data_IF_019659385744
#
_entry.id   IF_019659385744
#
_cell.length_a   1.000
_cell.length_b   1.000
_cell.length_c   1.000
_cell.angle_alpha   90.00
_cell.angle_beta   90.00
_cell.angle_gamma   90.00
#
_symmetry.space_group_name_H-M   'P 1'
#
loop_
_entity.id
_entity.type
_entity.pdbx_description
1 polymer ?
#
# COMPACT_ATOMS: atom_id res chain seq x y z
N UNK A 1 3.58 46.80 -3.97
CA UNK A 1 2.78 46.07 -3.26
C UNK A 1 3.37 44.22 -3.40
N UNK A 2 3.39 43.83 -2.35
CA UNK A 2 3.82 42.16 -2.47
C UNK A 2 2.66 41.86 -3.33
N UNK A 3 2.67 41.15 -3.99
CA UNK A 3 2.01 40.10 -4.81
C UNK A 3 1.56 39.14 -3.35
N UNK A 4 -0.12 38.36 -4.05
CA UNK A 4 -0.79 37.74 -2.99
C UNK A 4 0.03 36.61 -2.92
N UNK A 5 1.08 35.55 -3.71
CA UNK A 5 1.90 35.02 -3.14
C UNK A 5 3.00 35.57 -2.67
N UNK A 6 3.18 36.49 -2.66
CA UNK A 6 4.42 36.89 -1.45
C UNK A 6 4.16 36.75 0.04
N UNK A 7 2.79 37.48 0.06
CA UNK A 7 1.81 37.78 1.16
C UNK A 7 1.72 36.33 1.77
N UNK A 8 1.15 35.42 1.03
CA UNK A 8 0.95 34.23 1.75
C UNK A 8 2.39 33.39 2.10
N UNK A 9 3.26 33.56 1.41
CA UNK A 9 4.57 32.79 1.91
C UNK A 9 5.65 33.51 2.88
N UNK A 10 5.03 34.84 3.15
CA UNK A 10 5.83 35.32 4.65
C UNK A 10 4.66 35.13 5.90
N UNK A 11 3.37 35.12 5.48
CA UNK A 11 2.53 34.72 6.59
C UNK A 11 2.78 33.20 6.93
N UNK A 12 2.58 32.39 5.79
CA UNK A 12 2.87 31.13 6.22
C UNK A 12 4.25 30.43 6.93
N UNK A 13 5.14 31.12 6.16
CA UNK A 13 6.57 30.81 6.53
C UNK A 13 6.84 31.60 8.40
N UNK A 14 6.15 32.69 8.52
CA UNK A 14 6.38 33.18 10.07
C UNK A 14 5.77 32.04 10.88
N UNK A 15 4.42 31.82 10.33
CA UNK A 15 3.51 31.16 11.89
C UNK A 15 4.16 30.10 11.51
N UNK A 16 4.48 28.99 10.51
CA UNK A 16 4.74 27.95 11.01
C UNK A 16 6.06 27.69 11.59
N UNK A 17 7.02 28.92 11.26
CA UNK A 17 8.24 28.72 12.17
C UNK A 17 7.83 29.33 13.67
N UNK A 18 7.30 29.83 14.17
CA UNK A 18 6.58 30.22 15.60
C UNK A 18 6.15 29.26 16.04
N UNK A 19 5.32 28.65 15.45
CA UNK A 19 4.41 27.34 15.91
C UNK A 19 5.25 26.51 16.05
N UNK A 20 5.75 25.58 14.65
CA UNK A 20 6.77 24.36 15.46
C UNK A 20 7.66 24.40 16.56
N UNK A 21 8.16 25.78 16.74
CA UNK A 21 9.41 26.27 17.81
C UNK A 21 8.02 26.08 19.08
N UNK A 22 7.47 26.72 19.20
CA UNK A 22 6.74 26.85 20.23
C UNK A 22 6.38 25.46 20.53
N UNK A 23 5.50 24.81 19.89
CA UNK A 23 5.04 23.04 20.12
C UNK A 23 6.07 22.29 20.50
N UNK A 24 7.29 22.40 19.49
CA UNK A 24 8.38 21.54 20.08
C UNK A 24 9.32 22.23 21.48
N UNK A 25 9.19 23.31 21.84
CA UNK A 25 9.43 23.67 23.57
C UNK A 25 8.38 22.84 24.38
N UNK A 26 7.49 23.29 24.13
CA UNK A 26 6.14 23.07 24.64
C UNK A 26 6.52 21.09 25.33
N UNK A 27 6.62 20.80 24.11
CA UNK A 27 6.74 18.87 24.64
C UNK A 27 7.97 18.51 24.92
N UNK A 28 9.10 19.11 24.56
CA UNK A 28 10.25 19.10 25.61
C UNK A 28 10.01 19.24 26.75
N UNK A 29 9.38 20.61 26.94
CA UNK A 29 9.17 21.02 28.40
C UNK A 29 8.33 19.93 29.49
N UNK A 30 7.52 19.50 28.71
CA UNK A 30 6.40 18.56 29.47
C UNK A 30 6.79 17.19 29.35
N UNK A 31 8.16 16.88 28.91
CA UNK A 31 8.98 15.97 29.21
C UNK A 31 9.48 15.90 30.24
N UNK A 32 8.59 15.32 31.58
CA UNK A 32 9.63 14.81 32.85
C UNK A 32 10.91 15.09 33.16
N UNK A 33 11.73 14.26 31.97
CA UNK A 33 12.62 13.58 32.28
C UNK A 33 14.26 14.30 31.50
N UNK A 34 14.81 15.02 32.07
CA UNK A 34 15.97 15.64 31.50
C UNK A 34 16.59 15.14 30.44
N UNK A 35 16.38 13.96 30.03
CA UNK A 35 16.38 13.11 29.18
C UNK A 35 15.52 12.76 27.81
N UNK A 36 15.81 13.44 27.07
CA UNK A 36 14.65 12.60 25.59
C UNK A 36 15.42 11.71 24.92
N UNK A 37 15.53 10.64 24.53
CA UNK A 37 15.59 9.43 23.60
C UNK A 37 15.59 10.57 22.08
N UNK A 38 16.40 9.93 21.48
CA UNK A 38 16.56 10.14 19.87
C UNK A 38 15.20 9.89 19.38
N UNK A 39 14.32 8.66 19.40
CA UNK A 39 12.95 8.29 18.84
C UNK A 39 12.06 9.20 19.54
N UNK A 40 11.92 9.36 20.70
CA UNK A 40 10.73 10.45 21.36
C UNK A 40 11.09 11.88 20.81
N UNK A 41 12.39 12.29 20.15
CA UNK A 41 12.88 13.99 20.02
C UNK A 41 12.43 13.69 18.85
N UNK A 42 12.54 12.80 17.76
CA UNK A 42 12.25 12.87 16.61
C UNK A 42 10.78 12.75 16.16
N UNK A 43 10.08 11.85 17.35
CA UNK A 43 8.22 11.61 17.47
C UNK A 43 7.67 13.49 17.72
N UNK A 44 8.31 13.99 19.35
CA UNK A 44 8.17 15.60 19.34
C UNK A 44 8.16 16.64 17.96
N UNK A 45 9.41 16.30 17.36
CA UNK A 45 9.77 17.04 15.76
C UNK A 45 8.82 16.57 14.85
N UNK A 46 8.44 15.64 14.56
CA UNK A 46 7.23 14.99 13.61
C UNK A 46 6.01 15.67 14.16
N UNK A 47 5.50 15.80 15.33
CA UNK A 47 3.86 15.99 15.81
C UNK A 47 4.34 17.76 15.44
N UNK A 48 5.33 18.32 16.16
CA UNK A 48 4.97 19.88 15.88
C UNK A 48 5.54 20.12 14.66
N UNK A 49 6.05 19.44 13.67
CA UNK A 49 6.28 19.78 12.26
C UNK A 49 4.58 19.83 11.47
N UNK A 50 3.70 18.67 11.71
CA UNK A 50 2.54 18.51 11.48
C UNK A 50 2.06 19.36 11.77
N UNK A 51 1.64 19.92 13.13
CA UNK A 51 0.59 20.90 13.46
C UNK A 51 1.11 22.69 13.48
N UNK A 52 2.23 22.63 13.11
CA UNK A 52 2.56 23.75 12.34
C UNK A 52 2.08 24.33 10.88
N UNK A 53 1.97 22.69 10.10
CA UNK A 53 1.67 23.74 9.03
C UNK A 53 0.12 23.62 8.73
N UNK A 54 -0.30 22.93 9.79
CA UNK A 54 -2.06 23.06 9.93
C UNK A 54 -2.54 24.84 10.24
N UNK A 55 -1.83 25.00 11.26
CA UNK A 55 -1.91 26.09 12.09
C UNK A 55 -1.59 27.29 10.82
N UNK A 56 -0.34 27.43 10.41
CA UNK A 56 0.19 27.73 9.29
C UNK A 56 -0.60 28.19 7.77
N UNK A 57 -1.38 27.36 7.45
CA UNK A 57 -2.61 26.89 6.39
C UNK A 57 -3.64 27.97 7.44
N UNK A 58 -4.26 27.42 7.78
CA UNK A 58 -5.69 28.41 8.58
C UNK A 58 -5.03 29.69 8.62
N UNK A 59 -3.88 29.66 9.14
CA UNK A 59 -3.89 31.44 9.44
C UNK A 59 -3.95 32.16 7.97
N UNK A 60 -2.62 31.71 7.41
CA UNK A 60 -2.94 32.29 5.78
C UNK A 60 -3.98 32.05 5.12
N UNK A 61 -5.02 31.08 5.21
CA UNK A 61 -6.28 31.11 4.82
C UNK A 61 -7.26 32.44 5.46
N UNK A 62 -7.70 32.03 6.21
CA UNK A 62 -8.02 33.60 7.07
C UNK A 62 -7.35 35.09 6.87
N UNK A 63 -6.11 35.17 6.41
CA UNK A 63 -5.81 36.52 5.93
C UNK A 63 -6.13 37.22 4.82
N UNK A 64 -6.81 36.04 4.03
CA UNK A 64 -7.53 36.65 2.69
C UNK A 64 -8.41 36.22 2.61
N UNK A 65 -9.91 36.86 3.28
CA UNK A 65 -11.13 36.77 3.64
C UNK A 65 -11.53 37.04 1.93
N UNK A 66 -11.44 38.06 1.28
CA UNK A 66 -11.86 38.62 0.22
C UNK A 66 -11.62 37.67 -0.94
N UNK A 67 -10.54 36.64 -1.03
CA UNK A 67 -9.55 36.04 -1.89
C UNK A 67 -10.24 34.68 -2.53
N UNK A 68 -10.43 34.51 -3.79
CA UNK A 68 -10.97 32.79 -4.12
C UNK A 68 -10.51 31.76 -3.24
N UNK A 69 -10.59 31.31 -2.39
CA UNK A 69 -10.27 30.17 -1.59
C UNK A 69 -9.11 29.34 -2.39
N UNK A 70 -9.05 28.89 -3.39
CA UNK A 70 -8.47 27.93 -4.29
C UNK A 70 -6.79 28.41 -4.77
N UNK A 71 -7.11 29.85 -5.09
CA UNK A 71 -5.97 30.47 -5.48
C UNK A 71 -4.98 31.15 -3.81
N UNK A 72 -5.85 30.82 -2.68
CA UNK A 72 -4.62 30.72 -1.38
C UNK A 72 -4.43 29.54 -1.09
N UNK A 73 -4.68 28.16 -1.51
CA UNK A 73 -4.48 27.06 -1.15
C UNK A 73 -3.07 26.53 -2.08
N UNK A 74 -3.26 27.27 -3.36
CA UNK A 74 -2.31 27.38 -4.48
C UNK A 74 -1.05 27.32 -4.22
N UNK A 75 -1.12 28.86 -3.30
CA UNK A 75 -0.16 29.69 -3.06
C UNK A 75 0.48 28.87 -1.73
N UNK A 76 -0.13 28.68 -0.60
CA UNK A 76 0.11 27.76 0.56
C UNK A 76 0.80 26.79 -0.49
N UNK A 77 0.25 25.79 -0.92
CA UNK A 77 1.15 24.45 -1.85
C UNK A 77 2.35 24.57 -1.90
N UNK A 78 2.58 25.61 -2.80
CA UNK A 78 3.83 26.05 -3.13
C UNK A 78 4.62 26.52 -2.20
N UNK A 79 4.68 27.14 -1.47
CA UNK A 79 5.34 27.65 -0.09
C UNK A 79 5.80 26.42 0.30
N UNK A 80 4.83 25.39 0.74
CA UNK A 80 5.14 24.08 1.42
C UNK A 80 6.15 23.44 0.99
N UNK A 81 5.87 23.02 -0.73
CA UNK A 81 6.74 22.62 -1.60
C UNK A 81 8.68 23.50 -1.85
N UNK A 82 8.31 24.78 -1.58
CA UNK A 82 9.48 25.60 -1.47
C UNK A 82 9.97 25.16 -0.57
N UNK A 83 9.68 25.11 0.66
CA UNK A 83 10.08 24.70 1.99
C UNK A 83 11.08 23.70 2.08
N UNK A 84 10.65 22.73 1.46
CA UNK A 84 11.01 21.37 1.30
C UNK A 84 12.33 20.85 0.74
N UNK A 85 11.78 21.35 -1.15
CA UNK A 85 12.72 21.39 -1.70
C UNK A 85 13.44 22.28 -2.17
N UNK A 86 13.72 23.49 -1.62
CA UNK A 86 14.52 24.59 -2.31
C UNK A 86 13.92 25.41 -3.74
N UNK A 87 12.96 24.76 -4.28
CA UNK A 87 12.62 24.85 -5.62
C UNK A 87 11.61 25.91 -5.32
N UNK A 88 11.51 27.26 -5.94
CA UNK A 88 10.87 28.43 -6.31
C UNK A 88 9.96 28.47 -7.27
N UNK A 89 10.62 27.69 -8.55
CA UNK A 89 10.01 28.28 -9.69
C UNK A 89 8.46 26.92 -9.74
N UNK A 90 7.36 27.88 -10.13
CA UNK A 90 5.77 27.02 -10.00
C UNK A 90 5.46 26.18 -10.95
N UNK A 91 6.42 26.40 -12.23
CA UNK A 91 6.06 25.73 -13.24
C UNK A 91 7.30 24.46 -13.10
N UNK A 92 8.25 24.52 -12.33
CA UNK A 92 8.94 23.04 -12.23
C UNK A 92 8.64 22.29 -11.35
N UNK A 93 7.77 23.05 -10.05
CA UNK A 93 7.34 22.67 -9.02
C UNK A 93 5.64 21.52 -9.81
N UNK A 94 5.26 21.95 -11.14
CA UNK A 94 3.87 21.34 -11.49
C UNK A 94 4.75 19.84 -12.49
N UNK A 95 5.81 20.19 -12.84
CA UNK A 95 5.91 18.94 -13.46
C UNK A 95 6.93 17.92 -12.73
N UNK A 96 7.21 18.43 -11.81
CA UNK A 96 8.29 17.46 -10.52
C UNK A 96 6.98 16.88 -9.63
N UNK A 97 5.78 17.60 -9.38
CA UNK A 97 4.41 17.11 -8.97
C UNK A 97 3.97 15.64 -9.91
N UNK A 98 3.80 16.38 -11.50
CA UNK A 98 3.14 15.50 -12.87
C UNK A 98 4.01 14.31 -12.87
N UNK A 99 5.40 14.23 -12.87
CA UNK A 99 6.21 13.05 -12.83
C UNK A 99 6.09 12.39 -11.78
N UNK A 100 5.89 12.73 -10.33
CA UNK A 100 6.04 12.15 -9.68
C UNK A 100 4.73 11.10 -9.43
N UNK A 101 3.40 11.99 -9.33
CA UNK A 101 2.25 11.00 -10.03
C UNK A 101 2.16 10.18 -11.25
N UNK A 102 2.93 10.55 -12.39
CA UNK A 102 2.58 9.44 -13.43
C UNK A 102 3.97 8.60 -13.29
N UNK A 103 4.93 8.58 -12.07
CA UNK A 103 6.04 7.60 -11.56
C UNK A 103 5.10 6.42 -11.20
N UNK A 104 3.93 7.12 -10.13
CA UNK A 104 3.07 6.40 -8.94
C UNK A 104 2.24 5.24 -9.70
N UNK A 105 2.00 6.25 -10.71
CA UNK A 105 1.13 4.85 -11.28
C UNK A 105 1.58 4.23 -12.70
N UNK A 106 2.39 4.60 -13.22
CA UNK A 106 3.18 3.45 -14.69
C UNK A 106 3.95 2.44 -13.56
N UNK A 107 4.72 2.57 -12.65
CA UNK A 107 5.57 1.85 -11.55
C UNK A 107 4.35 0.79 -10.95
N UNK A 108 3.49 1.16 -10.28
CA UNK A 108 2.54 0.37 -10.00
C UNK A 108 2.08 -0.94 -11.26
N UNK A 109 1.42 -0.44 -12.09
CA UNK A 109 1.18 -1.31 -13.48
C UNK A 109 2.10 -2.01 -13.97
N UNK A 110 3.59 -1.38 -14.01
CA UNK A 110 4.79 -2.06 -14.74
C UNK A 110 4.94 -3.26 -13.64
N UNK A 111 4.70 -2.75 -11.86
CA UNK A 111 5.17 -4.18 -11.17
C UNK A 111 4.11 -5.03 -11.56
N UNK A 112 2.98 -4.80 -11.40
CA UNK A 112 2.10 -6.21 -12.03
C UNK A 112 2.62 -6.92 -13.31
N UNK A 113 2.72 -6.09 -14.52
CA UNK A 113 3.11 -6.82 -15.39
C UNK A 113 4.17 -7.66 -15.19
N UNK A 114 5.23 -7.29 -14.58
CA UNK A 114 6.55 -7.79 -13.47
C UNK A 114 6.17 -9.29 -12.97
N UNK A 115 5.19 -8.78 -12.40
CA UNK A 115 4.59 -10.17 -11.10
C UNK A 115 4.00 -11.27 -12.43
N UNK A 116 3.20 -10.79 -13.33
CA UNK A 116 2.48 -11.43 -14.11
C UNK A 116 3.61 -12.70 -14.87
N UNK A 117 4.81 -11.28 -15.70
CA UNK A 117 5.95 -12.32 -16.66
C UNK A 117 6.54 -13.45 -15.75
N UNK A 118 6.83 -12.71 -14.74
CA UNK A 118 7.97 -13.61 -14.35
C UNK A 118 7.58 -15.05 -12.88
N UNK A 119 5.97 -14.54 -12.36
CA UNK A 119 5.12 -15.73 -11.83
C UNK A 119 4.84 -16.66 -13.26
N UNK A 120 4.41 -16.21 -13.98
CA UNK A 120 4.18 -17.42 -14.93
C UNK A 120 5.59 -18.26 -15.30
N UNK A 121 6.54 -17.26 -15.75
CA UNK A 121 7.71 -18.21 -16.03
C UNK A 121 8.37 -19.12 -15.08
N UNK A 122 7.82 -19.12 -13.70
CA UNK A 122 8.24 -19.80 -13.01
C UNK A 122 7.22 -20.63 -12.79
N UNK A 123 6.09 -20.75 -13.12
CA UNK A 123 5.16 -21.18 -12.94
C UNK A 123 4.77 -22.28 -14.37
N UNK A 124 5.44 -21.76 -15.33
CA UNK A 124 5.50 -22.78 -16.58
C UNK A 124 5.25 -24.37 -15.90
N UNK A 125 4.32 -25.37 -17.12
CA UNK A 125 4.48 -26.96 -16.95
C UNK A 125 3.47 -26.82 -15.32
N UNK A 126 3.35 -26.25 -15.11
CA UNK A 126 1.94 -26.37 -13.93
C UNK A 126 0.77 -26.64 -13.34
N UNK A 127 0.27 -26.11 -14.64
CA UNK A 127 -0.91 -25.70 -15.08
C UNK A 127 -1.76 -24.62 -14.28
N UNK A 128 -0.75 -23.59 -13.45
CA UNK A 128 -1.23 -22.25 -12.65
C UNK A 128 -0.75 -21.29 -13.47
N UNK A 129 -1.45 -20.36 -13.86
CA UNK A 129 -1.37 -18.96 -14.27
C UNK A 129 -1.62 -17.66 -13.46
N UNK A 130 -0.83 -16.51 -13.43
CA UNK A 130 -1.13 -15.45 -12.79
C UNK A 130 -1.93 -14.51 -13.84
N UNK A 131 -3.18 -14.14 -13.63
CA UNK A 131 -3.89 -12.97 -14.48
C UNK A 131 -3.84 -11.47 -13.73
N UNK A 132 -3.47 -10.63 -14.52
CA UNK A 132 -4.25 -9.27 -14.16
C UNK A 132 -5.37 -9.95 -13.83
N UNK A 133 -5.97 -8.35 -13.59
CA UNK A 133 -7.86 -8.05 -12.83
C UNK A 133 -8.34 -8.29 -14.40
N UNK A 134 -7.71 -7.50 -15.42
CA UNK A 134 -8.31 -7.36 -16.63
C UNK A 134 -8.75 -8.73 -17.10
N UNK A 135 -7.53 -9.73 -17.12
CA UNK A 135 -7.65 -10.89 -18.31
C UNK A 135 -8.38 -11.62 -17.46
N UNK A 136 -8.34 -11.84 -16.10
CA UNK A 136 -9.95 -12.30 -15.13
C UNK A 136 -10.81 -12.08 -15.76
N UNK A 137 -11.36 -10.81 -15.65
CA UNK A 137 -12.56 -10.54 -16.32
C UNK A 137 -12.93 -11.09 -17.49
N UNK A 138 -11.53 -10.93 -18.75
CA UNK A 138 -12.47 -11.32 -20.15
C UNK A 138 -12.67 -12.78 -19.74
N UNK A 139 -11.77 -13.44 -19.00
CA UNK A 139 -12.45 -15.22 -19.03
C UNK A 139 -13.80 -15.05 -18.06
N UNK A 140 -14.14 -14.73 -17.35
CA UNK A 140 -14.95 -14.62 -16.51
C UNK A 140 -16.36 -14.29 -17.43
N UNK A 141 -16.38 -13.17 -18.26
CA UNK A 141 -17.35 -12.94 -19.40
C UNK A 141 -17.54 -13.89 -20.00
N UNK A 142 -16.08 -14.12 -20.59
CA UNK A 142 -16.55 -15.41 -21.91
C UNK A 142 -16.92 -17.35 -20.70
N UNK A 143 -17.31 -16.93 -19.66
CA UNK A 143 -17.95 -18.03 -19.54
C UNK A 143 -16.39 -18.98 -18.91
N UNK A 144 -15.62 -18.73 -19.27
CA UNK A 144 -14.09 -19.63 -18.80
C UNK A 144 -13.74 -20.05 -17.98
N UNK A 145 -14.43 -19.66 -16.95
CA UNK A 145 -13.80 -19.95 -15.14
C UNK A 145 -15.06 -20.71 -14.82
N UNK A 146 -14.73 -21.92 -14.51
CA UNK A 146 -15.45 -22.86 -13.91
C UNK A 146 -15.92 -22.39 -12.48
N UNK A 147 -15.41 -21.86 -12.03
CA UNK A 147 -15.85 -21.47 -10.38
C UNK A 147 -17.64 -21.71 -10.24
N UNK A 148 -18.05 -22.13 -9.04
CA UNK A 148 -19.44 -21.51 -8.75
C UNK A 148 -19.50 -20.30 -8.41
N UNK A 149 -21.57 -20.42 -9.57
CA UNK A 149 -22.09 -18.87 -9.21
C UNK A 149 -21.97 -17.80 -8.46
N UNK A 150 -21.82 -18.18 -6.92
CA UNK A 150 -21.08 -17.62 -5.34
C UNK A 150 -19.74 -16.77 -5.49
N UNK A 151 -19.14 -17.61 -6.30
CA UNK A 151 -17.70 -17.20 -6.55
C UNK A 151 -17.39 -16.13 -7.58
N UNK A 152 -17.99 -16.51 -8.60
CA UNK A 152 -17.98 -15.62 -9.71
C UNK A 152 -18.58 -14.15 -9.67
N UNK A 153 -19.93 -14.00 -8.57
CA UNK A 153 -20.41 -13.27 -8.31
C UNK A 153 -19.14 -12.38 -7.30
N UNK A 154 -18.98 -12.98 -6.21
CA UNK A 154 -17.86 -12.34 -5.38
C UNK A 154 -16.69 -11.56 -6.28
N UNK A 155 -16.13 -12.21 -7.26
CA UNK A 155 -14.90 -12.31 -8.22
C UNK A 155 -15.16 -11.16 -8.92
N UNK A 156 -15.99 -10.71 -9.50
CA UNK A 156 -16.60 -9.96 -9.82
C UNK A 156 -17.19 -8.43 -9.52
N UNK A 157 -18.04 -8.54 -7.94
CA UNK A 157 -17.55 -7.77 -6.97
C UNK A 157 -16.55 -6.82 -6.78
N UNK A 158 -15.17 -8.07 -6.26
CA UNK A 158 -13.62 -7.49 -6.24
C UNK A 158 -13.21 -7.11 -7.76
N UNK A 159 -13.62 -6.72 -8.92
CA UNK A 159 -12.81 -7.06 -9.99
C UNK A 159 -13.18 -5.49 -10.21
N UNK A 160 -14.69 -5.13 -10.04
CA UNK A 160 -15.13 -3.86 -9.82
C UNK A 160 -15.09 -2.75 -9.12
N UNK A 161 -14.55 -3.09 -8.00
CA UNK A 161 -13.67 -2.41 -6.51
C UNK A 161 -11.87 -2.19 -6.90
N UNK A 162 -12.09 -2.97 -8.09
CA UNK A 162 -10.42 -2.89 -7.90
C UNK A 162 -9.50 -3.10 -6.66
N UNK A 163 -10.24 -4.09 -5.92
CA UNK A 163 -9.69 -4.58 -4.79
C UNK A 163 -8.04 -5.48 -5.00
N UNK A 164 -8.06 -6.47 -5.89
CA UNK A 164 -6.91 -7.37 -6.26
C UNK A 164 -6.49 -6.81 -7.38
N UNK A 165 -4.69 -6.59 -7.67
CA UNK A 165 -3.81 -6.47 -8.75
C UNK A 165 -4.34 -7.59 -9.69
N UNK A 166 -3.86 -8.61 -8.96
CA UNK A 166 -3.66 -9.61 -9.76
C UNK A 166 -4.77 -11.30 -9.35
N UNK A 167 -4.41 -12.24 -10.07
CA UNK A 167 -5.40 -13.29 -9.47
C UNK A 167 -4.38 -14.74 -10.18
N UNK A 168 -4.80 -15.75 -9.36
CA UNK A 168 -3.75 -17.07 -9.35
C UNK A 168 -5.30 -17.72 -9.85
N UNK A 169 -4.71 -18.79 -11.22
CA UNK A 169 -5.79 -19.64 -11.90
C UNK A 169 -5.09 -20.64 -11.72
N UNK A 170 -5.70 -22.00 -11.75
CA UNK A 170 -5.37 -23.16 -12.01
C UNK A 170 -6.43 -23.80 -13.27
N UNK A 171 -5.83 -24.72 -14.30
CA UNK A 171 -6.14 -25.16 -15.18
C UNK A 171 -6.64 -27.05 -14.93
N UNK A 172 -7.29 -27.58 -14.25
CA UNK A 172 -7.35 -29.13 -14.14
C UNK A 172 -7.36 -29.86 -15.56
N UNK A 173 -6.43 -31.13 -15.72
CA UNK A 173 -6.52 -32.10 -16.36
C UNK A 173 -7.78 -32.02 -17.69
N UNK A 174 -8.98 -31.37 -17.24
CA UNK A 174 -10.38 -31.44 -18.06
C UNK A 174 -10.05 -30.32 -18.66
N UNK A 175 -9.63 -29.88 -18.76
CA UNK A 175 -9.05 -28.21 -19.37
C UNK A 175 -10.35 -27.21 -18.63
N UNK A 176 -10.83 -27.66 -17.44
CA UNK A 176 -11.63 -26.85 -16.51
C UNK A 176 -10.57 -25.33 -16.11
N UNK A 177 -10.84 -24.50 -15.76
CA UNK A 177 -10.01 -22.87 -15.28
C UNK A 177 -10.78 -22.90 -14.13
N UNK A 178 -10.07 -22.32 -12.89
CA UNK A 178 -10.61 -22.47 -12.05
C UNK A 178 -9.65 -21.54 -11.18
N UNK A 179 -10.64 -20.27 -10.60
CA UNK A 179 -9.46 -19.14 -9.83
C UNK A 179 -9.73 -19.50 -8.16
N UNK A 180 -8.40 -19.11 -7.64
CA UNK A 180 -8.36 -19.66 -6.55
C UNK A 180 -7.41 -18.87 -5.76
N UNK A 181 -6.88 -17.93 -6.41
CA UNK A 181 -6.34 -16.50 -5.67
C UNK A 181 -6.86 -15.62 -5.86
N UNK A 182 -6.12 -14.56 -4.96
CA UNK A 182 -6.46 -13.26 -5.02
C UNK A 182 -4.89 -12.47 -4.62
N UNK A 183 -4.80 -11.83 -5.22
CA UNK A 183 -3.02 -11.59 -5.09
C UNK A 183 -3.02 -9.87 -4.71
N UNK A 184 -2.52 -9.15 -4.07
CA UNK A 184 -2.04 -7.54 -4.30
C UNK A 184 -0.69 -7.67 -4.67
N UNK A 185 -0.19 -6.28 -4.69
CA UNK A 185 0.85 -5.67 -5.39
C UNK A 185 1.35 -4.22 -4.84
N UNK A 186 2.39 -4.45 -4.46
CA UNK A 186 2.49 -2.90 -3.98
C UNK A 186 3.96 -2.34 -3.65
N UNK A 187 4.48 -1.86 -4.80
CA UNK A 187 5.57 -0.92 -4.97
C UNK A 187 7.08 -0.63 -3.61
N UNK A 188 5.58 -0.15 -2.65
CA UNK A 188 6.30 0.47 -1.53
C UNK A 188 5.07 0.56 -0.68
N UNK A 189 4.80 0.02 0.53
CA UNK A 189 4.02 0.16 1.66
C UNK A 189 4.45 1.04 3.10
N UNK A 190 3.84 2.21 3.01
CA UNK A 190 4.13 2.58 4.16
C UNK A 190 2.34 3.13 5.21
N UNK A 191 1.19 3.45 4.33
CA UNK A 191 0.10 3.73 5.19
C UNK A 191 -0.74 2.65 4.19
N UNK A 192 -0.62 2.22 3.47
CA UNK A 192 -1.94 1.18 3.04
C UNK A 192 -2.56 -0.01 3.05
N UNK A 193 -1.47 -0.90 4.00
CA UNK A 193 -1.27 -2.18 4.53
C UNK A 193 -2.29 -2.60 5.34
N UNK A 194 -2.99 -1.35 6.08
CA UNK A 194 -4.01 -1.49 6.63
C UNK A 194 -5.31 -1.25 6.48
N UNK A 195 -5.35 -0.90 4.94
CA UNK A 195 -6.54 -0.79 4.16
C UNK A 195 -6.56 -1.89 3.38
N UNK A 196 -5.53 -2.86 2.68
CA UNK A 196 -5.33 -4.00 2.28
C UNK A 196 -5.52 -5.14 2.80
N UNK A 197 -5.36 -5.30 3.96
CA UNK A 197 -5.85 -5.96 5.16
C UNK A 197 -7.17 -6.50 4.80
N UNK A 198 -8.04 -5.56 5.13
CA UNK A 198 -9.63 -6.24 5.34
C UNK A 198 -9.98 -7.00 4.25
N UNK A 199 -9.33 -6.15 2.91
CA UNK A 199 -10.17 -7.21 1.60
C UNK A 199 -9.31 -8.60 1.21
N UNK A 200 -8.29 -8.79 2.33
CA UNK A 200 -7.73 -10.03 2.55
C UNK A 200 -8.33 -10.90 3.35
N UNK A 201 -8.96 -10.45 4.02
CA UNK A 201 -9.81 -11.16 5.38
C UNK A 201 -11.13 -11.94 4.62
N UNK A 202 -11.47 -11.06 3.95
CA UNK A 202 -12.94 -11.37 3.09
C UNK A 202 -12.72 -12.77 2.36
N UNK A 203 -11.39 -12.19 1.14
CA UNK A 203 -10.96 -13.13 0.54
C UNK A 203 -10.57 -14.56 1.10
N UNK A 204 -9.75 -14.54 2.12
CA UNK A 204 -9.66 -15.68 2.90
C UNK A 204 -10.98 -16.36 3.97
N UNK A 205 -11.81 -15.59 3.84
CA UNK A 205 -13.56 -15.73 4.62
C UNK A 205 -14.26 -16.75 3.42
N UNK A 206 -14.21 -16.07 2.22
CA UNK A 206 -14.47 -16.47 0.94
C UNK A 206 -13.91 -17.82 0.64
N UNK A 207 -12.82 -18.46 1.41
CA UNK A 207 -12.09 -19.41 0.53
C UNK A 207 -10.94 -19.37 -0.68
N UNK A 208 -10.37 -18.26 -0.99
CA UNK A 208 -9.60 -18.03 -1.72
C UNK A 208 -8.52 -17.89 -0.91
N UNK A 209 -7.19 -18.15 -1.72
CA UNK A 209 -5.53 -18.13 -1.26
C UNK A 209 -5.42 -16.22 -1.54
N UNK A 210 -5.17 -15.83 -0.32
CA UNK A 210 -5.10 -14.27 -0.36
C UNK A 210 -3.57 -13.96 0.10
N UNK A 211 -2.88 -13.54 -0.83
CA UNK A 211 -1.70 -13.09 -0.55
C UNK A 211 -1.23 -11.88 -1.16
N UNK A 212 0.01 -10.95 -0.29
CA UNK A 212 0.55 -9.92 -0.92
C UNK A 212 2.04 -9.86 -1.48
N UNK A 213 2.42 -9.66 -2.89
CA UNK A 213 3.71 -9.20 -3.28
C UNK A 213 4.29 -7.70 -3.14
N UNK A 214 5.33 -7.46 -2.17
CA UNK A 214 5.58 -6.60 -1.83
C UNK A 214 7.37 -6.24 -2.47
N UNK A 215 7.59 -4.54 -3.41
CA UNK A 215 9.01 -4.88 -3.91
C UNK A 215 9.88 -3.88 -2.30
N UNK A 216 9.51 -3.14 -1.88
CA UNK A 216 10.12 -2.68 -1.28
C UNK A 216 9.40 -2.97 0.49
N UNK A 217 10.60 -3.95 1.38
CA UNK A 217 10.24 -4.15 2.70
C UNK A 217 10.51 -3.50 3.84
N UNK A 218 10.95 -2.18 3.68
CA UNK A 218 11.39 -1.33 4.74
C UNK A 218 10.54 -1.35 6.04
N UNK A 219 9.30 -0.97 5.32
CA UNK A 219 8.12 -1.16 6.74
C UNK A 219 7.98 -2.28 7.71
N UNK A 220 8.92 -2.99 7.23
CA UNK A 220 8.92 -4.63 7.94
C UNK A 220 10.07 -5.02 9.28
N UNK A 221 10.81 -3.45 9.43
CA UNK A 221 11.08 -2.99 10.50
C UNK A 221 10.20 -2.42 11.37
N UNK A 222 9.48 -2.75 11.00
CA UNK A 222 8.18 -1.61 12.38
C UNK A 222 7.45 -3.45 12.93
N UNK A 223 7.67 -3.51 14.17
CA UNK A 223 6.89 -5.14 14.65
C UNK A 223 5.44 -5.06 14.49
N UNK A 224 4.87 -4.27 14.34
CA UNK A 224 3.26 -3.55 14.02
C UNK A 224 2.91 -4.10 12.19
N UNK A 225 3.51 -3.80 11.64
CA UNK A 225 3.27 -5.10 10.10
C UNK A 225 4.05 -6.02 10.23
N UNK A 226 4.88 -6.59 11.34
CA UNK A 226 4.97 -7.78 11.03
C UNK A 226 4.00 -9.05 11.87
N UNK A 227 3.34 -8.05 12.59
CA UNK A 227 1.71 -8.79 13.51
C UNK A 227 0.52 -8.42 12.88
N UNK A 228 0.47 -7.69 11.53
CA UNK A 228 -0.53 -7.32 10.59
C UNK A 228 -0.49 -8.53 9.41
N UNK A 229 0.44 -9.08 9.34
CA UNK A 229 0.85 -9.83 8.43
C UNK A 229 0.42 -11.37 9.11
N UNK A 230 1.35 -11.69 9.91
CA UNK A 230 1.50 -12.87 11.17
C UNK A 230 0.46 -13.24 11.65
N UNK A 231 -0.13 -12.18 12.68
CA UNK A 231 -1.41 -12.43 13.30
C UNK A 231 -0.77 -12.25 14.86
N UNK A 232 -1.56 -13.15 16.33
CA UNK A 232 -1.13 -13.21 17.30
C UNK A 232 -0.90 -12.37 18.13
N UNK A 233 -1.42 -11.45 18.10
CA UNK A 233 -1.30 -10.08 18.90
C UNK A 233 -2.54 -9.64 19.23
N UNK A 234 -2.96 -8.56 20.47
CA UNK A 234 -4.18 -8.69 20.55
C UNK A 234 -5.25 -7.63 19.98
N UNK A 235 -3.96 -6.56 18.50
CA UNK A 235 -4.38 -5.82 18.02
C UNK A 235 -4.75 -6.34 16.47
N UNK A 236 -3.94 -7.15 16.29
CA UNK A 236 -4.26 -8.52 15.12
C UNK A 236 -4.16 -9.77 15.60
N UNK A 237 -5.23 -10.38 16.11
CA UNK A 237 -5.33 -11.84 16.45
C UNK A 237 -4.91 -12.82 15.39
N UNK A 238 -5.40 -12.64 13.99
CA UNK A 238 -5.39 -13.39 13.13
C UNK A 238 -4.45 -12.57 11.96
N UNK A 239 -3.69 -13.84 11.27
CA UNK A 239 -3.05 -13.11 10.13
C UNK A 239 -3.95 -12.61 9.05
N UNK A 240 -2.85 -11.31 8.84
CA UNK A 240 -3.89 -10.64 7.20
C UNK A 240 -4.01 -11.20 6.18
N UNK A 241 -2.47 -12.43 5.91
CA UNK A 241 -2.47 -12.70 4.23
C UNK A 241 -2.24 -14.63 4.36
N UNK A 242 -2.53 -15.30 3.80
CA UNK A 242 -1.92 -16.49 3.53
C UNK A 242 -0.34 -16.58 3.37
N UNK A 243 0.06 -15.38 2.79
CA UNK A 243 1.78 -15.31 2.78
C UNK A 243 1.46 -13.78 1.68
N UNK A 244 2.80 -12.94 2.62
CA UNK A 244 3.48 -11.99 2.33
C UNK A 244 4.96 -12.53 1.62
N UNK A 245 5.08 -12.35 0.29
CA UNK A 245 6.53 -12.31 -0.33
C UNK A 245 6.78 -11.06 -0.54
N UNK A 246 8.46 -10.96 0.00
CA UNK A 246 9.45 -9.57 -0.07
C UNK A 246 10.28 -9.88 -0.77
N UNK A 247 10.34 -8.91 -2.22
CA UNK A 247 11.97 -9.00 -2.77
C UNK A 247 13.13 -8.02 -2.17
N UNK A 248 13.29 -8.99 -0.79
CA UNK A 248 14.39 -7.98 -0.08
C UNK A 248 14.83 -9.99 0.86
N UNK A 249 16.26 -10.38 0.83
CA UNK A 249 16.46 -11.49 1.70
C UNK A 249 16.65 -11.21 3.16
N UNK A 250 16.24 -9.86 3.87
CA UNK A 250 16.50 -9.70 5.11
C UNK A 250 15.28 -10.08 5.95
N UNK A 251 14.36 -10.10 5.25
CA UNK A 251 12.47 -10.47 6.04
C UNK A 251 12.25 -11.39 5.58
N UNK A 252 12.08 -12.73 6.90
CA UNK A 252 11.27 -13.37 6.56
C UNK A 252 11.27 -13.93 8.10
N UNK A 253 9.93 -14.14 7.82
CA UNK A 253 9.29 -14.51 9.67
C UNK A 253 8.10 -14.91 9.36
N UNK A 254 7.75 -15.94 10.13
CA UNK A 254 6.38 -16.88 9.91
C UNK A 254 5.78 -16.58 8.49
N UNK A 255 4.78 -15.80 7.91
CA UNK A 255 4.12 -15.85 6.46
C UNK A 255 4.77 -14.65 5.34
N UNK A 256 5.83 -14.04 6.13
CA UNK A 256 6.86 -13.43 5.26
C UNK A 256 7.80 -13.82 4.90
N UNK A 257 7.85 -14.05 3.79
CA UNK A 257 8.82 -15.42 2.72
C UNK A 257 9.88 -13.86 1.73
N UNK A 258 10.88 -14.37 1.96
CA UNK A 258 12.13 -13.94 1.14
C UNK A 258 11.40 -14.14 -0.56
N UNK A 259 11.74 -13.47 -1.63
CA UNK A 259 11.63 -13.71 -2.78
C UNK A 259 12.70 -13.07 -3.83
N UNK A 260 12.55 -13.15 -4.65
CA UNK A 260 13.53 -12.90 -5.87
C UNK A 260 13.18 -13.12 -6.94
N UNK A 261 13.47 -12.60 -7.79
CA UNK A 261 12.74 -12.89 -9.66
C UNK A 261 12.51 -14.20 -9.84
N UNK A 262 13.34 -15.15 -9.26
CA UNK A 262 13.04 -16.69 -9.73
C UNK A 262 11.78 -17.54 -9.36
N UNK A 263 11.00 -16.54 -8.21
CA UNK A 263 9.65 -16.84 -7.30
C UNK A 263 9.48 -17.81 -6.67
N UNK A 264 10.55 -18.40 -6.45
CA UNK A 264 10.45 -19.94 -5.66
C UNK A 264 9.86 -20.47 -4.32
N UNK A 265 9.53 -19.27 -3.70
CA UNK A 265 8.98 -19.50 -2.69
C UNK A 265 7.63 -19.32 -3.12
N UNK A 266 6.83 -18.38 -3.68
CA UNK A 266 5.54 -18.08 -4.09
C UNK A 266 4.97 -19.25 -5.43
N UNK A 267 6.20 -19.81 -6.17
CA UNK A 267 5.97 -20.67 -6.49
C UNK A 267 5.25 -22.27 -5.95
N UNK A 268 5.84 -22.56 -4.96
CA UNK A 268 5.78 -23.62 -3.95
C UNK A 268 4.69 -23.03 -3.81
N UNK A 269 4.31 -22.24 -2.84
CA UNK A 269 2.93 -21.90 -1.91
C UNK A 269 1.90 -21.72 -3.23
N UNK A 270 1.91 -21.76 -4.45
CA UNK A 270 0.88 -21.43 -5.40
C UNK A 270 0.76 -22.32 -5.63
N UNK A 271 1.61 -23.52 -5.57
CA UNK A 271 1.18 -24.88 -6.22
C UNK A 271 0.24 -25.78 -5.26
N UNK A 272 0.86 -25.88 -3.87
CA UNK A 272 0.57 -26.30 -2.97
C UNK A 272 -1.21 -25.42 -2.43
N UNK A 273 -1.14 -24.04 -2.60
CA UNK A 273 -2.70 -23.77 -2.64
C UNK A 273 -3.62 -24.23 -3.68
N UNK A 274 -3.13 -24.47 -4.86
CA UNK A 274 -3.86 -24.78 -5.80
C UNK A 274 -4.73 -26.03 -5.59
N UNK A 275 -3.67 -27.15 -4.75
CA UNK A 275 -4.07 -28.56 -4.79
C UNK A 275 -4.62 -28.48 -3.43
N UNK A 276 -4.36 -27.59 -2.81
CA UNK A 276 -5.57 -27.67 -1.14
C UNK A 276 -6.81 -27.46 -1.86
N UNK A 277 -7.26 -25.90 -2.21
CA UNK A 277 -8.32 -25.36 -2.78
C UNK A 277 -8.87 -26.48 -3.57
N UNK A 278 -8.57 -27.26 -4.62
CA UNK A 278 -9.16 -28.20 -5.49
C UNK A 278 -9.72 -29.51 -4.51
N UNK A 279 -8.74 -29.75 -4.12
CA UNK A 279 -9.28 -31.07 -2.73
C UNK A 279 -9.79 -30.82 -1.94
N UNK A 280 -9.81 -29.84 -0.91
CA UNK A 280 -10.09 -29.25 0.45
C UNK A 280 -10.75 -28.33 0.52
N UNK A 281 -11.01 -27.24 -0.19
CA UNK A 281 -11.66 -26.47 -0.26
C UNK A 281 -12.68 -25.45 1.21
N UNK A 282 -13.68 -26.41 1.79
CA UNK A 282 -13.92 -26.36 2.48
C UNK A 282 -13.30 -26.13 3.83
N UNK A 283 -12.03 -26.27 3.96
CA UNK A 283 -11.02 -26.16 4.83
C UNK A 283 -9.76 -25.11 4.93
N UNK A 284 -10.02 -24.32 3.88
CA UNK A 284 -9.07 -23.76 2.89
C UNK A 284 -9.57 -22.19 3.96
N UNK A 285 -8.99 -21.71 5.11
CA UNK A 285 -9.33 -20.72 5.92
C UNK A 285 -8.57 -19.94 5.94
N UNK A 286 -8.67 -18.95 7.15
CA UNK A 286 -7.66 -18.16 7.36
C UNK A 286 -6.09 -18.96 7.72
N UNK A 287 -5.85 -19.58 8.90
CA UNK A 287 -4.84 -20.55 9.42
C UNK A 287 -4.22 -21.16 8.17
N UNK A 288 -4.64 -21.57 7.20
CA UNK A 288 -3.93 -22.40 6.30
C UNK A 288 -2.46 -22.26 5.99
N UNK A 289 -1.22 -22.56 6.15
CA UNK A 289 -0.23 -22.48 5.57
C UNK A 289 0.59 -23.60 4.89
N UNK A 290 1.54 -23.47 4.03
CA UNK A 290 2.01 -24.40 3.36
C UNK A 290 2.78 -25.51 4.03
N UNK A 291 2.81 -26.58 4.26
CA UNK A 291 3.73 -27.69 4.82
C UNK A 291 5.53 -27.39 4.42
#
# INVERSE_FOLDING_TARGET
MPTIKESCREIYNSTYNAEKERLYQEAITASRSGIVSDEKEHKIETEAHTEAIKQATVRTMRAFPNEEPANIWKAVYEVHIHRKSGIDDAATIERVVSADQSWKKSSGHAFEEMIKLLGNTALDGTGIEILLQRDLNTLIKAGEIANEPRDISWLKEQIKASVFDLYAVVTKDDGRKYCYGCIQSKTSVRDRVTRDREPSLQAMASYFWSTIIVLDGDFLRLPKFISMVNGGTTEHPTNGWHGMYVFSEQYSDGRIYSTNLDFKNFKEHAISAAQYWLTQRQWFDHDWIVE
#
